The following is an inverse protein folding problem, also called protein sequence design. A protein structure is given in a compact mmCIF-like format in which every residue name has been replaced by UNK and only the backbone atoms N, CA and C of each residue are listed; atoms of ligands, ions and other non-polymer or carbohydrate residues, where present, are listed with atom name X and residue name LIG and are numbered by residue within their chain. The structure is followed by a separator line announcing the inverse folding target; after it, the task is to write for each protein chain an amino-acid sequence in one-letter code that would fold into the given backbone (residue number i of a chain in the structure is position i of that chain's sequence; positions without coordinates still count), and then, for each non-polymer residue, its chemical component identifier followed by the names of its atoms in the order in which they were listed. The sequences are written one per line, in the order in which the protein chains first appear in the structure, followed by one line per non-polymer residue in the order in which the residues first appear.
data_IF_779922476998
#
_entry.id   IF_779922476998
#
_cell.length_a   1.000
_cell.length_b   1.000
_cell.length_c   1.000
_cell.angle_alpha   90.00
_cell.angle_beta   90.00
_cell.angle_gamma   90.00
#
_symmetry.space_group_name_H-M   'P 1'
#
loop_
_entity.id
_entity.type
_entity.pdbx_description
1 polymer ?
#
# COMPACT_ATOMS: atom_id res chain seq x y z
N UNK A 1 -8.88 -8.53 -9.34
CA UNK A 1 -8.96 -10.02 -10.57
C UNK A 1 -8.57 -10.99 -10.10
N UNK A 2 -7.18 -10.81 -9.26
CA UNK A 2 -6.74 -12.07 -8.28
C UNK A 2 -7.42 -12.54 -7.08
N UNK A 3 -7.98 -13.38 -7.59
CA UNK A 3 -8.70 -13.83 -6.53
C UNK A 3 -8.08 -13.94 -4.95
N UNK A 4 -9.45 -13.53 -4.54
CA UNK A 4 -9.50 -13.77 -2.92
C UNK A 4 -8.48 -11.80 -1.99
N UNK A 5 -8.34 -11.49 -3.26
CA UNK A 5 -7.69 -10.27 -2.90
C UNK A 5 -8.89 -9.22 -2.59
N UNK A 6 -8.68 -8.19 -1.16
CA UNK A 6 -9.92 -7.32 -0.60
C UNK A 6 -8.99 -6.18 -0.63
N UNK A 7 -9.48 -5.10 -0.85
CA UNK A 7 -9.13 -3.62 -0.23
C UNK A 7 -10.15 -2.94 0.30
N UNK A 8 -9.76 -2.06 1.56
CA UNK A 8 -10.53 -1.38 1.92
C UNK A 8 -9.95 -0.01 2.33
N UNK A 9 -10.08 0.89 2.16
CA UNK A 9 -10.06 2.30 2.51
C UNK A 9 -11.01 3.39 3.49
N UNK A 10 -9.75 4.17 4.81
CA UNK A 10 -10.98 5.11 4.98
C UNK A 10 -9.77 6.41 4.51
N UNK A 11 -10.81 7.39 4.07
CA UNK A 11 -10.20 8.63 3.33
C UNK A 11 -10.46 9.86 4.77
N UNK A 12 -9.20 10.47 5.09
CA UNK A 12 -8.95 12.03 5.60
C UNK A 12 -9.02 13.36 4.83
N UNK A 13 -10.26 14.02 4.21
CA UNK A 13 -10.01 14.86 3.46
C UNK A 13 -10.75 16.14 3.51
N UNK A 14 -10.47 16.87 5.20
CA UNK A 14 -10.97 18.40 5.02
C UNK A 14 -9.96 19.34 5.12
N UNK A 15 -10.10 20.29 4.49
CA UNK A 15 -9.23 21.57 4.43
C UNK A 15 -8.15 20.99 4.11
N UNK A 16 -6.95 21.15 5.27
CA UNK A 16 -5.50 20.68 5.12
C UNK A 16 -5.29 19.67 5.39
N UNK A 17 -6.33 18.68 5.49
CA UNK A 17 -6.12 16.70 5.90
C UNK A 17 -6.31 16.20 4.83
N UNK A 18 -5.03 15.68 4.39
CA UNK A 18 -5.26 15.19 2.74
C UNK A 18 -4.67 13.49 3.32
N UNK A 19 -5.06 13.26 3.86
CA UNK A 19 -4.26 11.66 4.39
C UNK A 19 -5.38 10.13 4.25
N UNK A 20 -4.81 9.68 4.62
CA UNK A 20 -6.04 8.08 5.17
C UNK A 20 -5.27 6.56 5.47
N UNK A 21 -6.12 5.77 5.32
CA UNK A 21 -5.57 3.97 5.30
C UNK A 21 -5.69 3.49 4.44
N UNK A 22 -4.90 2.62 3.58
CA UNK A 22 -5.91 1.34 2.64
C UNK A 22 -5.39 0.17 3.22
N UNK A 23 -6.00 -0.53 3.49
CA UNK A 23 -5.60 -2.33 3.92
C UNK A 23 -5.90 -2.92 2.49
N UNK A 24 -4.66 -3.89 2.40
CA UNK A 24 -5.37 -4.87 1.37
C UNK A 24 -5.23 -6.91 2.10
N UNK A 25 -5.76 -7.37 2.28
CA UNK A 25 -6.10 -8.36 2.56
C UNK A 25 -5.84 -9.75 1.14
N UNK A 26 -4.78 -10.74 1.35
CA UNK A 26 -4.57 -11.55 0.37
C UNK A 26 -5.12 -12.10 0.01
N UNK A 27 -6.40 -13.15 1.00
CA UNK A 27 -7.32 -13.64 0.76
C UNK A 27 -8.32 -13.89 1.79
N UNK A 28 -9.54 -14.48 1.81
CA UNK A 28 -10.57 -14.47 2.88
C UNK A 28 -10.33 -15.25 4.28
N UNK A 29 -9.23 -15.77 4.03
CA UNK A 29 -9.26 -16.90 5.51
C UNK A 29 -8.00 -16.53 6.73
N UNK A 30 -7.88 -16.71 7.65
CA UNK A 30 -7.25 -16.26 8.56
C UNK A 30 -5.95 -16.09 8.20
N UNK A 31 -5.27 -15.14 7.95
CA UNK A 31 -3.98 -15.12 7.06
C UNK A 31 -2.49 -15.35 7.96
N UNK A 32 -3.18 -15.26 9.55
CA UNK A 32 -1.88 -15.91 10.60
C UNK A 32 -1.54 -17.42 11.00
N UNK A 33 -2.84 -17.81 10.63
CA UNK A 33 -3.06 -19.64 11.02
C UNK A 33 -2.80 -19.98 8.91
N UNK A 34 -3.00 -19.29 8.24
CA UNK A 34 -2.66 -19.57 6.62
C UNK A 34 -2.04 -18.57 6.09
N UNK A 35 -0.52 -18.43 6.29
CA UNK A 35 0.41 -17.85 5.99
C UNK A 35 0.53 -18.10 4.25
N UNK A 36 0.74 -17.07 3.27
CA UNK A 36 0.96 -16.91 1.94
C UNK A 36 2.64 -16.50 2.14
N UNK A 37 2.97 -17.07 0.81
CA UNK A 37 4.55 -16.88 0.50
C UNK A 37 4.32 -15.57 0.01
N UNK A 38 5.53 -14.93 0.11
CA UNK A 38 5.91 -13.65 0.10
C UNK A 38 7.17 -13.07 0.14
N UNK A 39 7.52 -12.25 -0.88
CA UNK A 39 9.35 -11.73 -0.61
C UNK A 39 8.83 -10.34 -0.76
N UNK A 40 9.62 -9.50 -0.08
CA UNK A 40 10.03 -8.49 -0.51
C UNK A 40 10.89 -7.32 -1.04
N UNK A 41 10.93 -6.36 -1.32
CA UNK A 41 11.94 -6.35 -2.18
C UNK A 41 12.42 -4.40 -1.57
N UNK A 42 13.54 -3.41 -1.29
CA UNK A 42 13.49 -2.42 -0.74
C UNK A 42 14.40 -1.46 -1.56
N UNK A 43 14.01 -0.81 -2.49
CA UNK A 43 14.34 -0.25 -3.45
C UNK A 43 15.32 0.86 -3.33
N UNK A 44 15.12 1.69 -2.59
CA UNK A 44 15.69 2.42 -0.74
C UNK A 44 15.77 2.67 0.29
N UNK A 45 16.50 2.72 0.91
CA UNK A 45 15.91 2.37 2.71
C UNK A 45 15.76 3.55 3.52
N UNK A 46 15.32 5.11 2.85
CA UNK A 46 14.92 6.10 3.08
C UNK A 46 13.54 5.95 3.84
N UNK A 47 12.60 4.97 3.57
CA UNK A 47 11.50 4.65 3.92
C UNK A 47 11.23 4.27 5.55
N UNK A 48 10.04 4.21 5.98
CA UNK A 48 10.14 4.04 7.31
C UNK A 48 9.29 2.45 7.40
N UNK A 49 8.93 2.06 6.73
CA UNK A 49 7.77 0.74 6.70
C UNK A 49 8.02 -0.33 7.65
N UNK A 50 7.63 -0.91 8.25
CA UNK A 50 7.64 -2.09 8.93
C UNK A 50 7.10 -3.81 8.36
N UNK A 51 8.05 -4.31 9.24
CA UNK A 51 7.35 -6.20 9.02
C UNK A 51 8.04 -7.00 8.09
N UNK A 52 8.82 -5.94 6.84
CA UNK A 52 9.59 -6.45 6.12
C UNK A 52 10.76 -7.47 6.65
N UNK A 53 11.32 -7.24 7.44
CA UNK A 53 12.82 -8.24 8.06
C UNK A 53 11.50 -9.65 8.34
N UNK A 54 10.66 -9.81 8.72
CA UNK A 54 10.21 -11.25 8.87
C UNK A 54 9.67 -11.74 7.99
N UNK A 55 9.24 -11.26 6.66
CA UNK A 55 8.86 -11.82 5.41
C UNK A 55 10.48 -11.73 4.66
N UNK A 56 11.62 -11.24 4.91
CA UNK A 56 12.64 -11.62 4.54
C UNK A 56 13.70 -12.41 5.03
N UNK A 57 13.10 -13.27 6.23
CA UNK A 57 13.62 -13.94 6.97
C UNK A 57 12.97 -15.45 7.00
N UNK A 58 11.64 -15.22 7.01
CA UNK A 58 10.85 -16.17 6.34
C UNK A 58 10.05 -16.52 5.43
N UNK A 59 9.72 -15.86 4.41
CA UNK A 59 9.65 -16.18 3.27
C UNK A 59 7.86 -16.45 3.49
N UNK A 60 7.28 -15.59 4.62
CA UNK A 60 5.63 -15.69 4.36
C UNK A 60 5.23 -14.53 5.11
N UNK A 61 3.63 -14.09 4.48
CA UNK A 61 3.01 -13.21 4.86
C UNK A 61 1.81 -13.46 6.34
N UNK A 62 1.73 -12.90 7.18
CA UNK A 62 0.88 -13.36 8.54
C UNK A 62 -0.01 -12.15 8.70
N UNK A 63 0.06 -11.09 8.47
CA UNK A 63 -0.78 -10.20 8.66
C UNK A 63 -1.52 -9.42 6.96
N UNK A 64 -2.63 -8.57 6.93
CA UNK A 64 -3.28 -7.89 6.27
C UNK A 64 -1.95 -6.65 5.77
N UNK A 65 -1.82 -6.40 4.84
CA UNK A 65 -0.59 -4.95 4.18
C UNK A 65 -1.33 -3.76 4.36
N UNK A 66 -1.07 -2.92 5.28
CA UNK A 66 -1.42 -1.30 5.67
C UNK A 66 -0.53 -0.51 4.96
N UNK A 67 -1.31 0.06 4.27
CA UNK A 67 -1.05 1.68 3.35
C UNK A 67 -1.10 2.66 4.01
N UNK A 68 -0.45 3.50 4.50
CA UNK A 68 -0.20 4.95 4.96
C UNK A 68 0.27 6.03 5.01
N UNK A 69 0.75 7.55 5.72
CA UNK A 69 1.79 8.43 5.77
C UNK A 69 3.14 7.94 6.78
N UNK A 70 3.74 8.67 6.07
CA UNK A 70 5.15 8.31 6.77
C UNK A 70 4.95 8.28 8.09
N UNK A 71 4.01 9.11 9.20
CA UNK A 71 4.65 9.55 10.38
C UNK A 71 3.16 9.22 10.92
N UNK A 72 2.09 8.20 10.30
CA UNK A 72 1.60 7.13 10.99
C UNK A 72 1.51 5.68 11.11
N UNK A 73 2.93 5.48 10.47
CA UNK A 73 3.42 4.08 10.55
C UNK A 73 3.13 3.08 11.68
N UNK A 74 3.65 4.04 13.32
CA UNK A 74 3.51 3.48 14.27
C UNK A 74 2.28 3.44 14.96
N UNK A 75 1.47 4.40 14.49
CA UNK A 75 -0.03 4.27 14.92
C UNK A 75 -0.91 2.81 13.91
N UNK A 76 -0.12 2.78 13.11
CA UNK A 76 -1.03 1.58 12.22
C UNK A 76 -0.26 0.22 12.36
N UNK A 77 0.80 0.15 13.09
CA UNK A 77 1.11 -0.80 13.25
C UNK A 77 1.05 -1.84 14.51
N UNK A 78 0.47 -0.58 15.39
CA UNK A 78 -0.23 -0.57 16.87
C UNK A 78 -1.46 -1.48 16.72
N UNK A 79 -2.40 -0.90 15.22
CA UNK A 79 -3.40 -1.21 15.56
C UNK A 79 -3.92 -2.08 14.95
N UNK A 80 -2.82 -2.35 13.91
CA UNK A 80 -3.10 -3.75 13.29
C UNK A 80 -2.87 -4.96 13.98
N UNK A 81 -1.41 -5.10 15.16
CA UNK A 81 -1.53 -5.88 16.12
C UNK A 81 -2.58 -5.93 17.14
N UNK A 82 -3.13 -5.09 17.46
CA UNK A 82 -4.63 -5.47 17.89
C UNK A 82 -5.04 -6.02 17.43
N UNK A 83 -5.67 -5.75 15.95
CA UNK A 83 -6.40 -6.53 15.33
C UNK A 83 -6.53 -7.80 15.12
N UNK A 84 -5.15 -8.40 14.98
CA UNK A 84 -4.14 -9.49 14.99
C UNK A 84 -4.80 -10.34 16.24
N UNK A 85 -4.52 -9.78 17.15
CA UNK A 85 -4.69 -10.29 18.75
C UNK A 85 -6.42 -10.92 18.88
N UNK A 86 -7.11 -9.64 18.69
CA UNK A 86 -8.13 -9.59 19.16
C UNK A 86 -9.19 -10.88 17.64
N UNK A 87 -8.04 -11.15 16.51
CA UNK A 87 -8.54 -12.21 15.67
C UNK A 87 -8.09 -13.74 15.74
N UNK A 88 -6.99 -13.95 16.71
CA UNK A 88 -6.25 -15.05 17.20
C UNK A 88 -5.37 -14.81 18.35
N UNK A 89 -6.35 -15.62 19.23
CA UNK A 89 -6.16 -15.70 20.93
C UNK A 89 -4.77 -16.32 21.20
N UNK A 90 -4.25 -17.03 20.28
CA UNK A 90 -3.16 -17.80 20.27
C UNK A 90 -1.52 -17.01 20.29
N UNK A 91 -1.92 -15.88 19.75
CA UNK A 91 -0.92 -14.69 19.31
C UNK A 91 -0.18 -14.23 20.81
N UNK A 92 0.80 -14.93 21.38
CA UNK A 92 1.81 -14.01 22.35
C UNK A 92 1.36 -14.89 23.50
N UNK A 93 0.21 -16.04 23.34
CA UNK A 93 0.34 -17.05 24.22
C UNK A 93 1.05 -17.97 24.11
N UNK A 94 0.14 -19.13 23.45
CA UNK A 94 0.68 -20.34 22.43
C UNK A 94 1.63 -20.14 21.49
N UNK A 95 1.34 -19.09 20.70
CA UNK A 95 2.19 -18.80 19.73
C UNK A 95 3.66 -18.19 20.09
N UNK A 96 4.32 -17.60 18.84
CA UNK A 96 4.93 -16.52 18.94
C UNK A 96 4.27 -14.95 18.78
N UNK A 97 5.09 -13.84 19.01
CA UNK A 97 3.86 -12.29 18.58
C UNK A 97 3.93 -12.52 17.00
N UNK A 98 3.32 -11.57 16.88
CA UNK A 98 3.06 -11.26 15.17
C UNK A 98 3.66 -9.87 14.82
N UNK A 99 3.84 -10.31 13.38
CA UNK A 99 5.09 -9.03 12.83
C UNK A 99 3.86 -8.40 11.77
N UNK A 100 3.45 -7.06 11.77
CA UNK A 100 2.56 -6.00 11.22
C UNK A 100 3.25 -5.54 10.73
N UNK A 101 2.63 -5.66 9.03
CA UNK A 101 3.47 -5.27 7.84
C UNK A 101 2.32 -3.84 7.35
N UNK A 102 3.18 -2.65 7.55
CA UNK A 102 3.33 -1.69 7.46
C UNK A 102 3.85 -0.45 6.27
N UNK A 103 3.47 -0.13 5.22
CA UNK A 103 4.44 0.54 4.24
C UNK A 103 3.56 1.78 4.31
N UNK A 104 4.48 3.31 4.14
CA UNK A 104 4.62 4.18 3.81
C UNK A 104 4.69 5.23 2.59
N UNK A 105 4.23 6.02 2.36
CA UNK A 105 4.56 7.30 1.38
C UNK A 105 4.44 8.66 1.80
N UNK A 106 5.26 9.24 1.42
CA UNK A 106 5.11 10.56 2.57
C UNK A 106 4.06 11.62 1.47
N UNK A 107 2.95 12.15 2.24
CA UNK A 107 1.99 12.88 1.92
C UNK A 107 1.99 14.00 2.51
N UNK A 108 3.08 14.59 2.91
CA UNK A 108 3.15 16.22 3.43
C UNK A 108 3.74 17.07 2.79
N UNK A 109 3.44 16.88 1.14
CA UNK A 109 3.07 17.83 0.19
C UNK A 109 1.97 18.71 0.07
N UNK A 110 1.04 17.60 0.31
CA UNK A 110 -0.26 18.10 0.06
C UNK A 110 -1.27 17.95 1.45
N UNK A 111 -0.83 17.10 2.61
CA UNK A 111 -1.49 16.75 3.77
C UNK A 111 -0.89 17.79 4.84
N UNK A 112 -0.80 18.38 5.46
CA UNK A 112 -0.50 18.51 7.50
C UNK A 112 -0.31 17.51 7.79
N UNK A 113 1.01 16.47 7.48
CA UNK A 113 1.46 15.54 8.36
C UNK A 113 1.58 15.69 9.30
N UNK A 114 2.28 16.85 9.67
CA UNK A 114 2.69 17.13 11.43
C UNK A 114 1.11 17.10 12.20
N UNK A 115 0.30 17.02 11.78
CA UNK A 115 -1.07 16.90 12.76
C UNK A 115 -1.63 15.70 13.55
N UNK A 116 -0.98 14.19 12.63
CA UNK A 116 -1.33 13.40 13.47
C UNK A 116 -2.67 12.84 13.10
N UNK A 117 -3.44 13.33 12.03
CA UNK A 117 -4.96 12.78 11.93
C UNK A 117 -5.12 11.19 11.29
N UNK A 118 -4.07 10.39 11.40
CA UNK A 118 -4.46 8.95 10.98
C UNK A 118 -4.26 8.58 12.32
N UNK A 119 -5.85 7.42 12.90
CA UNK A 119 -5.85 7.18 14.67
C UNK A 119 -6.15 5.60 14.33
N UNK A 120 -5.92 4.89 15.33
CA UNK A 120 -6.36 3.69 15.36
C UNK A 120 -7.69 3.31 14.62
N UNK A 121 -8.29 4.03 14.57
CA UNK A 121 -10.17 4.09 14.24
C UNK A 121 -10.56 3.70 12.97
N UNK A 122 -9.46 4.40 12.24
CA UNK A 122 -9.41 4.72 10.46
C UNK A 122 -8.62 3.11 9.99
N UNK A 123 -8.03 3.01 10.43
CA UNK A 123 -7.10 1.39 10.11
C UNK A 123 -8.33 0.29 10.69
N UNK A 124 -8.82 0.49 11.47
CA UNK A 124 -10.02 -0.75 11.94
C UNK A 124 -10.85 -0.46 10.53
N UNK A 125 -11.34 0.29 10.49
CA UNK A 125 -12.52 1.25 9.20
C UNK A 125 -11.93 0.83 7.99
N UNK A 126 -10.21 1.13 7.78
CA UNK A 126 -9.76 0.46 6.52
C UNK A 126 -10.02 -1.46 6.10
N UNK A 127 -10.06 -1.95 7.32
CA UNK A 127 -10.07 -3.61 7.38
C UNK A 127 -10.89 -3.59 7.31
N UNK A 128 -12.47 -2.84 8.07
CA UNK A 128 -13.79 -3.51 8.13
C UNK A 128 -14.16 -3.02 6.55
N UNK A 129 -13.92 -2.13 5.85
CA UNK A 129 -14.36 -1.47 4.86
C UNK A 129 -13.97 -2.59 3.29
N UNK A 130 -13.11 -3.54 3.60
CA UNK A 130 -11.90 -4.58 2.60
C UNK A 130 -13.04 -4.96 1.98
N UNK A 131 -12.91 -4.81 0.49
CA UNK A 131 -14.07 -5.29 -0.66
C UNK A 131 -13.12 -5.76 -2.20
N UNK A 132 -13.86 -7.03 -2.72
CA UNK A 132 -12.94 -6.96 -4.20
C UNK A 132 -13.23 -6.07 -5.30
N UNK A 133 -14.21 -5.20 -5.06
CA UNK A 133 -14.59 -4.09 -5.89
C UNK A 133 -14.23 -2.94 -5.01
N UNK A 134 -13.13 -2.42 -5.21
CA UNK A 134 -12.72 -1.32 -4.58
C UNK A 134 -12.51 -0.10 -5.44
N UNK A 135 -12.61 1.34 -4.43
CA UNK A 135 -11.66 2.55 -5.22
C UNK A 135 -10.49 2.98 -5.53
N UNK A 136 -9.82 3.54 -6.52
CA UNK A 136 -8.71 4.18 -7.21
C UNK A 136 -8.67 5.25 -7.06
N UNK A 137 -7.29 5.95 -7.10
CA UNK A 137 -7.56 7.35 -7.48
C UNK A 137 -6.80 8.25 -5.84
N UNK A 138 -7.90 9.43 -5.69
CA UNK A 138 -7.51 10.38 -4.26
C UNK A 138 -8.01 9.66 -3.36
N UNK A 139 -7.97 8.31 -2.68
CA UNK A 139 -8.39 7.30 -1.64
C UNK A 139 -7.97 6.57 -0.88
N UNK A 140 -8.18 6.93 0.31
CA UNK A 140 -7.12 6.13 1.53
C UNK A 140 -5.84 6.42 1.55
N UNK A 141 -5.05 6.03 1.59
CA UNK A 141 -3.55 6.08 1.89
C UNK A 141 -3.42 7.20 0.48
N UNK A 142 -3.70 7.19 -0.76
CA UNK A 142 -3.52 7.63 -1.83
C UNK A 142 -4.17 9.31 -2.03
N UNK A 143 -4.90 9.92 -0.76
CA UNK A 143 -5.62 10.90 -0.58
C UNK A 143 -4.72 12.07 -0.88
N UNK A 144 -3.16 12.14 -0.15
CA UNK A 144 -1.85 13.02 -0.14
C UNK A 144 -0.98 12.79 -0.84
N UNK A 145 -1.18 11.91 -1.96
CA UNK A 145 -0.21 11.52 -2.60
C UNK A 145 -0.26 12.61 -4.24
N UNK A 146 1.41 12.79 -4.68
CA UNK A 146 1.97 13.72 -5.80
C UNK A 146 2.26 12.51 -6.57
N UNK A 147 2.14 12.20 -7.87
CA UNK A 147 2.79 11.93 -8.36
C UNK A 147 3.30 12.54 -9.79
N UNK A 148 3.72 12.90 -10.12
CA UNK A 148 5.08 13.54 -11.63
C UNK A 148 4.24 15.20 -11.38
N UNK A 149 4.53 15.82 -9.77
CA UNK A 149 4.35 16.60 -9.60
C UNK A 149 3.00 17.32 -9.59
N UNK A 150 1.51 15.98 -10.28
CA UNK A 150 -0.02 15.93 -10.70
C UNK A 150 -0.37 14.96 -9.39
N UNK A 151 -1.56 14.87 -9.35
CA UNK A 151 -2.06 14.54 -8.49
C UNK A 151 -1.78 12.75 -8.24
N UNK A 152 -0.90 12.10 -7.33
CA UNK A 152 -0.98 10.91 -6.97
C UNK A 152 -1.76 10.12 -6.53
N UNK A 153 -1.98 8.71 -6.37
CA UNK A 153 -3.04 8.13 -5.10
C UNK A 153 -2.55 6.59 -5.76
N UNK A 154 -3.83 5.68 -5.37
CA UNK A 154 -3.90 3.78 -5.62
C UNK A 154 -4.50 4.13 -7.36
N UNK A 155 -3.30 2.69 -7.72
CA UNK A 155 -3.75 2.62 -8.62
C UNK A 155 -3.39 0.72 -8.97
N UNK A 156 -4.10 0.05 -10.25
CA UNK A 156 -4.32 -1.25 -9.81
C UNK A 156 -4.21 -1.48 -11.22
N UNK A 157 -3.77 -3.11 -12.30
CA UNK A 157 -3.55 -3.40 -13.33
C UNK A 157 -3.25 -4.85 -13.19
N UNK A 158 -3.99 -5.52 -14.11
CA UNK A 158 -4.13 -6.82 -14.08
C UNK A 158 -3.55 -7.54 -15.01
N UNK A 159 -3.39 -8.71 -15.49
CA UNK A 159 -2.98 -9.37 -16.17
C UNK A 159 -3.47 -11.11 -16.38
N UNK A 160 -4.02 -12.05 -17.36
CA UNK A 160 -4.58 -13.14 -17.23
C UNK A 160 -3.32 -13.59 -18.46
N UNK A 161 -2.37 -14.84 -17.75
CA UNK A 161 -1.32 -15.17 -18.55
C UNK A 161 -1.72 -16.71 -18.46
N UNK A 162 -1.39 -17.71 -19.93
CA UNK A 162 -1.41 -19.04 -19.79
C UNK A 162 -0.77 -19.82 -19.52
N UNK A 163 -0.65 -20.75 -18.34
CA UNK A 163 0.83 -21.44 -18.67
C UNK A 163 0.58 -22.71 -18.45
N UNK A 164 0.64 -24.10 -19.27
CA UNK A 164 0.61 -25.09 -18.98
C UNK A 164 -0.94 -25.43 -19.03
N UNK A 165 -1.83 -24.93 -20.17
CA UNK A 165 -2.97 -25.06 -20.67
C UNK A 165 -4.10 -24.26 -19.38
N UNK A 166 -3.36 -23.81 -18.01
CA UNK A 166 -4.04 -23.20 -17.14
C UNK A 166 -4.16 -21.96 -17.34
N UNK A 167 -5.09 -21.08 -16.76
CA UNK A 167 -5.20 -19.46 -16.75
C UNK A 167 -4.64 -19.16 -15.56
N UNK A 168 -3.91 -17.78 -15.24
CA UNK A 168 -3.54 -17.50 -14.01
C UNK A 168 -3.65 -16.08 -13.91
N UNK A 169 -3.78 -15.21 -13.30
CA UNK A 169 -3.82 -14.14 -12.93
C UNK A 169 -2.85 -13.09 -12.02
N UNK A 170 -2.26 -12.38 -12.71
CA UNK A 170 -1.38 -11.77 -12.04
C UNK A 170 -1.68 -9.85 -12.17
N UNK A 171 -1.28 -9.57 -10.91
CA UNK A 171 -2.15 -8.40 -10.23
C UNK A 171 -0.91 -7.32 -9.40
N UNK A 172 -0.98 -6.12 -9.96
CA UNK A 172 0.02 -4.70 -9.28
C UNK A 172 -1.38 -4.00 -8.79
N UNK A 173 -0.75 -3.61 -7.22
CA UNK A 173 -1.51 -1.89 -6.57
C UNK A 173 -0.25 -1.42 -6.52
N UNK A 174 -0.54 0.15 -6.74
CA UNK A 174 0.43 0.58 -6.53
C UNK A 174 0.18 1.95 -5.86
N UNK A 175 0.64 2.71 -4.64
CA UNK A 175 0.59 3.68 -3.99
C UNK A 175 1.72 4.75 -4.62
N UNK A 176 1.54 5.60 -5.21
CA UNK A 176 2.69 6.54 -6.56
C UNK A 176 2.76 7.99 -5.27
N UNK A 177 3.54 8.12 -5.28
CA UNK A 177 3.97 9.70 -4.52
C UNK A 177 5.62 9.86 -5.40
N UNK A 178 5.60 9.91 -6.33
CA UNK A 178 6.87 10.52 -7.02
C UNK A 178 7.18 11.02 -8.09
N UNK A 179 8.07 11.27 -8.82
CA UNK A 179 8.53 11.82 -9.99
C UNK A 179 8.48 13.19 -10.49
N UNK A 180 9.45 14.07 -11.10
CA UNK A 180 9.10 14.96 -11.93
C UNK A 180 8.36 15.35 -13.30
N UNK A 181 7.64 16.11 -13.44
CA UNK A 181 6.42 16.48 -13.98
C UNK A 181 7.43 16.40 -15.82
N UNK A 182 8.47 16.66 -15.85
CA UNK A 182 9.34 16.65 -16.75
C UNK A 182 8.95 15.20 -17.55
N UNK A 183 9.51 14.37 -16.20
CA UNK A 183 9.52 12.39 -16.09
C UNK A 183 8.72 12.13 -16.97
N UNK A 184 7.23 12.76 -16.76
CA UNK A 184 6.23 11.42 -17.86
C UNK A 184 6.32 11.29 -19.01
N UNK A 185 5.68 10.41 -19.24
CA UNK A 185 5.89 9.54 -20.43
C UNK A 185 4.36 8.66 -20.29
N UNK A 186 3.68 8.55 -21.21
CA UNK A 186 2.46 8.56 -21.47
C UNK A 186 2.13 7.92 -22.79
N UNK A 187 1.92 6.36 -23.19
CA UNK A 187 2.14 5.55 -24.48
C UNK A 187 3.42 6.02 -25.01
N UNK A 188 4.50 5.99 -24.77
CA UNK A 188 5.73 6.31 -25.00
C UNK A 188 6.00 8.14 -25.57
N UNK A 189 4.89 8.51 -24.97
CA UNK A 189 5.22 10.27 -25.24
C UNK A 189 5.48 10.95 -24.14
N UNK A 190 6.14 12.04 -24.43
CA UNK A 190 7.23 12.64 -23.22
C UNK A 190 5.81 14.04 -23.31
N UNK A 191 4.88 13.78 -22.42
CA UNK A 191 3.98 14.51 -22.24
C UNK A 191 4.40 15.42 -20.89
N UNK A 192 5.18 15.11 -20.13
CA UNK A 192 5.69 16.32 -19.45
C UNK A 192 6.28 17.26 -19.61
N UNK A 193 6.98 17.19 -20.83
CA UNK A 193 7.98 18.48 -21.51
C UNK A 193 6.66 19.14 -22.26
N UNK A 194 5.66 18.73 -22.48
CA UNK A 194 4.53 20.00 -23.10
C UNK A 194 3.54 20.82 -22.29
N UNK A 195 3.27 19.95 -20.67
CA UNK A 195 2.99 20.72 -19.78
C UNK A 195 4.20 21.81 -18.82
N UNK A 196 5.37 21.52 -18.90
CA UNK A 196 6.13 22.23 -17.92
C UNK A 196 6.02 23.62 -18.82
N UNK A 197 6.16 23.97 -20.31
CA UNK A 197 6.10 24.89 -20.57
C UNK A 197 5.49 26.17 -20.36
N UNK A 198 4.39 25.91 -19.68
CA UNK A 198 3.23 26.79 -18.84
C UNK A 198 4.23 26.91 -17.50
N UNK A 199 4.08 26.57 -16.37
CA UNK A 199 4.92 26.81 -15.10
C UNK A 199 6.45 26.68 -14.98
N UNK A 200 6.99 27.81 -14.01
CA UNK A 200 8.19 27.81 -14.09
C UNK A 200 8.57 27.69 -12.52
N UNK A 201 8.89 25.93 -12.68
CA UNK A 201 9.10 25.94 -10.93
C UNK A 201 10.42 24.44 -11.31
N UNK A 202 11.34 25.06 -11.03
CA UNK A 202 12.70 23.71 -10.54
C UNK A 202 12.53 23.17 -9.20
N UNK A 203 12.14 21.98 -9.18
CA UNK A 203 11.63 21.05 -7.63
C UNK A 203 12.75 20.11 -7.67
N UNK A 204 13.20 20.05 -6.32
CA UNK A 204 14.05 18.80 -5.90
C UNK A 204 13.00 17.53 -6.22
N UNK A 205 13.90 16.71 -6.61
CA UNK A 205 13.20 15.30 -7.05
C UNK A 205 12.86 14.33 -5.61
N UNK A 206 11.91 14.37 -4.92
CA UNK A 206 11.40 13.61 -4.08
C UNK A 206 10.79 12.62 -4.18
N UNK A 207 10.42 11.69 -3.44
CA UNK A 207 9.34 10.67 -4.36
C UNK A 207 9.31 9.55 -2.73
N UNK A 208 8.60 8.23 -3.06
CA UNK A 208 7.91 7.24 -2.76
C UNK A 208 7.21 6.39 -3.43
N UNK A 209 7.08 5.34 -3.25
CA UNK A 209 6.17 4.06 -4.46
C UNK A 209 6.15 3.07 -3.36
N UNK A 210 5.21 2.49 -3.57
CA UNK A 210 4.76 0.96 -3.20
C UNK A 210 4.10 0.20 -4.40
N UNK A 211 4.76 -1.01 -4.35
CA UNK A 211 4.48 -1.66 -5.27
C UNK A 211 4.03 -3.14 -4.40
N UNK A 212 2.95 -3.69 -4.83
CA UNK A 212 2.14 -4.82 -4.07
C UNK A 212 2.02 -5.52 -5.76
N UNK A 213 2.66 -6.97 -5.88
CA UNK A 213 2.36 -7.74 -6.78
C UNK A 213 1.59 -8.78 -6.02
N UNK A 214 0.59 -9.55 -6.75
CA UNK A 214 -0.53 -10.97 -6.55
C UNK A 214 -0.28 -11.51 -7.39
N UNK A 215 -0.71 -12.97 -7.53
CA UNK A 215 -1.02 -13.44 -8.27
C UNK A 215 -1.24 -15.56 -7.68
N UNK A 216 -2.21 -15.68 -8.60
CA UNK A 216 -2.62 -17.38 -7.85
C UNK A 216 -1.97 -18.23 -8.82
N UNK A 217 -0.92 -18.23 -9.04
CA UNK A 217 0.05 -18.77 -9.56
C UNK A 217 1.12 -19.65 -8.62
N UNK A 218 0.62 -21.09 -8.26
CA UNK A 218 1.29 -21.90 -7.46
C UNK A 218 2.55 -21.64 -7.66
N UNK A 219 3.07 -21.20 -6.26
CA UNK A 219 4.37 -21.04 -6.19
C UNK A 219 5.13 -22.24 -4.90
N UNK A 220 6.38 -22.40 -5.13
CA UNK A 220 7.25 -22.95 -4.28
C UNK A 220 8.44 -22.29 -3.44
N UNK A 221 8.61 -22.69 -1.97
CA UNK A 221 9.91 -22.07 -1.51
C UNK A 221 11.09 -22.01 -2.18
#
# INVERSE_FOLDING_TARGET
DVKGIKVGHTTLNDGKIKTGVTALFPHDGNIFKEKLICSSYVINGFGKSCGLMQIDELGTLETPIILTNTLSVGTASNALIKYMIKNNEDIGTTTGTVNPVVCECNDGFLNDIRGFHVKEEHIFQALENAEVKFQEGSIGAGTGMSCYQLKGGIGSASRVIKLDEKEYTIGAMVLSNFGLKKDLIINGKKVGEKIITMENEEQLEKGSIIIILATDIPMSE
#
